data_IF_053631984889
#
_entry.id   IF_053631984889
#
_cell.length_a   1.000
_cell.length_b   1.000
_cell.length_c   1.000
_cell.angle_alpha   90.00
_cell.angle_beta   90.00
_cell.angle_gamma   90.00
#
_symmetry.space_group_name_H-M   'P 1'
#
loop_
_entity.id
_entity.type
_entity.pdbx_description
1 polymer ?
#
# COMPACT_ATOMS: atom_id res chain seq x y z
N UNK A 1 -87.24 -20.19 85.89
CA UNK A 1 -88.16 -19.23 85.83
C UNK A 1 -87.26 -18.55 84.82
N UNK A 2 -87.80 -17.80 83.89
CA UNK A 2 -87.29 -17.25 82.46
C UNK A 2 -86.15 -17.05 82.04
N UNK A 3 -87.09 -17.40 80.58
CA UNK A 3 -86.28 -17.37 79.18
C UNK A 3 -85.34 -16.52 78.38
N UNK A 4 -84.64 -15.94 78.65
CA UNK A 4 -83.87 -15.25 77.53
C UNK A 4 -83.63 -15.67 76.36
N UNK A 5 -84.24 -15.29 74.93
CA UNK A 5 -83.83 -15.71 73.87
C UNK A 5 -82.73 -15.07 73.33
N UNK A 6 -82.00 -15.59 72.74
CA UNK A 6 -80.67 -14.86 71.84
C UNK A 6 -80.75 -15.07 70.61
N UNK A 7 -81.14 -14.00 69.51
CA UNK A 7 -81.45 -13.68 68.09
C UNK A 7 -80.07 -13.90 67.37
N UNK A 8 -80.84 -14.36 66.25
CA UNK A 8 -79.86 -15.16 65.44
C UNK A 8 -79.26 -13.95 64.49
N UNK A 9 -77.75 -14.13 64.36
CA UNK A 9 -76.98 -13.38 63.71
C UNK A 9 -76.84 -13.77 62.30
N UNK A 10 -77.38 -13.04 61.44
CA UNK A 10 -77.22 -13.49 59.97
C UNK A 10 -76.15 -12.67 59.53
N UNK A 11 -75.36 -14.01 58.97
CA UNK A 11 -73.94 -14.01 58.38
C UNK A 11 -74.47 -13.17 57.02
N UNK A 12 -74.20 -12.04 56.22
CA UNK A 12 -73.92 -11.13 55.44
C UNK A 12 -72.92 -11.56 54.49
N UNK A 13 -73.37 -12.22 53.44
CA UNK A 13 -72.28 -12.47 52.61
C UNK A 13 -71.14 -12.00 52.57
N UNK A 14 -70.07 -12.86 52.44
CA UNK A 14 -68.58 -12.19 51.52
C UNK A 14 -68.71 -12.29 50.33
N UNK A 15 -68.92 -10.89 49.76
CA UNK A 15 -68.81 -10.37 48.31
C UNK A 15 -67.45 -10.86 47.48
N UNK A 16 -67.27 -11.84 47.40
CA UNK A 16 -66.09 -12.01 46.38
C UNK A 16 -65.71 -11.56 45.70
N UNK A 17 -64.97 -10.33 45.40
CA UNK A 17 -64.38 -9.35 44.01
C UNK A 17 -63.67 -10.23 43.25
N UNK A 18 -64.75 -10.73 41.97
CA UNK A 18 -63.60 -11.63 41.11
C UNK A 18 -63.23 -10.65 40.38
N UNK A 19 -61.89 -10.42 40.86
CA UNK A 19 -60.64 -9.52 39.86
C UNK A 19 -60.83 -10.72 38.28
N UNK A 20 -61.05 -9.61 37.56
CA UNK A 20 -60.72 -10.37 35.83
C UNK A 20 -59.49 -10.06 35.57
N UNK A 21 -58.24 -10.80 35.87
CA UNK A 21 -57.26 -10.58 35.02
C UNK A 21 -57.59 -10.67 33.54
N UNK A 22 -57.73 -9.33 33.50
CA UNK A 22 -57.39 -9.01 31.74
C UNK A 22 -55.92 -9.23 31.16
N UNK A 23 -56.08 -10.70 30.69
CA UNK A 23 -55.02 -11.38 30.38
C UNK A 23 -54.73 -10.32 28.84
N UNK A 24 -53.85 -9.29 28.60
CA UNK A 24 -53.41 -8.49 27.70
C UNK A 24 -52.20 -9.49 27.73
N UNK A 25 -52.67 -9.70 26.11
CA UNK A 25 -51.68 -10.47 25.14
C UNK A 25 -51.35 -9.57 24.60
N UNK A 26 -49.54 -9.86 25.28
CA UNK A 26 -48.42 -8.80 24.58
C UNK A 26 -47.59 -9.74 23.32
N UNK A 27 -48.43 -8.68 22.33
CA UNK A 27 -48.44 -8.84 21.01
C UNK A 27 -46.67 -8.88 21.37
N UNK A 28 -45.79 -10.22 21.30
CA UNK A 28 -44.54 -10.10 20.89
C UNK A 28 -44.05 -10.03 19.12
N UNK A 29 -44.15 -8.47 19.47
CA UNK A 29 -43.48 -7.70 18.20
C UNK A 29 -42.52 -8.50 17.52
N UNK A 30 -41.95 -9.34 16.64
CA UNK A 30 -40.91 -10.27 15.69
C UNK A 30 -39.75 -9.06 15.89
N UNK A 31 -39.11 -9.06 16.42
CA UNK A 31 -37.40 -8.12 15.85
C UNK A 31 -37.35 -8.26 15.03
N UNK A 32 -36.88 -7.26 14.26
CA UNK A 32 -36.89 -7.52 12.91
C UNK A 32 -35.57 -7.49 12.68
N UNK A 33 -34.96 -8.98 12.35
CA UNK A 33 -33.64 -9.26 12.65
C UNK A 33 -32.93 -8.72 11.05
N UNK A 34 -32.24 -7.19 11.50
CA UNK A 34 -31.63 -6.36 10.59
C UNK A 34 -31.28 -7.61 10.04
N UNK A 35 -30.73 -7.69 8.82
CA UNK A 35 -29.91 -8.65 7.93
C UNK A 35 -28.88 -7.60 7.40
N UNK A 36 -27.63 -7.35 8.60
CA UNK A 36 -26.49 -6.73 7.90
C UNK A 36 -26.06 -7.38 7.09
N UNK A 37 -26.43 -6.95 5.81
CA UNK A 37 -26.14 -7.81 4.76
C UNK A 37 -24.34 -7.29 4.44
N UNK A 38 -23.53 -7.96 5.05
CA UNK A 38 -22.09 -8.39 5.40
C UNK A 38 -21.68 -8.16 3.79
N UNK A 39 -21.25 -7.30 3.19
CA UNK A 39 -20.62 -6.80 1.57
C UNK A 39 -19.63 -7.47 1.66
N UNK A 40 -19.82 -8.81 1.76
CA UNK A 40 -18.69 -10.07 1.73
C UNK A 40 -17.09 -9.36 0.51
N UNK A 41 -17.90 -8.68 -0.60
CA UNK A 41 -17.60 -8.34 -1.83
C UNK A 41 -16.26 -7.29 -1.42
N UNK A 42 -16.98 -6.20 -0.55
CA UNK A 42 -16.14 -5.16 0.00
C UNK A 42 -14.81 -5.76 0.32
N UNK A 43 -14.59 -6.75 0.84
CA UNK A 43 -13.48 -7.43 1.71
C UNK A 43 -12.08 -7.37 1.21
N UNK A 44 -12.13 -7.94 -0.44
CA UNK A 44 -10.68 -7.70 -1.32
C UNK A 44 -10.25 -5.86 -1.36
N UNK A 45 -11.24 -4.98 -1.55
CA UNK A 45 -10.93 -4.14 -1.46
C UNK A 45 -10.38 -2.91 -0.21
N UNK A 46 -10.70 -3.58 1.09
CA UNK A 46 -10.53 -3.22 2.45
C UNK A 46 -8.98 -4.16 2.69
N UNK A 47 -8.83 -5.05 2.48
CA UNK A 47 -8.06 -5.63 2.40
C UNK A 47 -6.66 -4.74 1.84
N UNK A 48 -6.89 -4.64 0.53
CA UNK A 48 -6.16 -4.11 -0.65
C UNK A 48 -5.59 -2.41 0.14
N UNK A 49 -6.90 -1.52 0.49
CA UNK A 49 -6.37 -0.43 1.37
C UNK A 49 -5.19 -0.45 2.47
N UNK A 50 -5.65 -1.60 3.58
CA UNK A 50 -5.12 -1.55 4.45
C UNK A 50 -3.52 -2.58 4.27
N UNK A 51 -3.29 -3.19 3.31
CA UNK A 51 -2.24 -3.31 2.39
C UNK A 51 -1.09 -2.00 1.99
N UNK A 52 -2.09 -1.42 1.36
CA UNK A 52 -1.17 -0.13 0.73
C UNK A 52 -1.07 1.08 2.21
N UNK A 53 -2.01 0.87 3.21
CA UNK A 53 -1.98 1.95 4.47
C UNK A 53 -0.34 1.25 5.08
N UNK A 54 -0.49 -0.39 5.11
CA UNK A 54 0.61 -1.01 6.23
C UNK A 54 2.10 -0.68 4.80
N UNK A 55 1.92 -0.78 4.32
CA UNK A 55 3.16 -0.34 3.14
C UNK A 55 3.67 0.80 2.93
N UNK A 56 2.54 2.13 3.30
CA UNK A 56 3.17 3.64 3.40
C UNK A 56 3.69 3.80 4.84
N UNK A 57 3.41 2.96 5.84
CA UNK A 57 3.75 3.21 7.47
C UNK A 57 5.21 2.00 7.30
N UNK A 58 5.25 1.09 6.65
CA UNK A 58 6.41 0.96 6.67
C UNK A 58 7.73 1.82 5.69
N UNK A 59 7.18 2.20 4.81
CA UNK A 59 7.86 3.06 4.15
C UNK A 59 8.37 4.31 4.44
N UNK A 60 7.67 5.00 5.36
CA UNK A 60 8.19 5.68 6.64
C UNK A 60 8.80 5.66 7.94
N UNK A 61 8.99 4.89 8.31
CA UNK A 61 9.69 4.21 9.96
C UNK A 61 10.93 3.65 8.70
N UNK A 62 11.01 3.05 7.91
CA UNK A 62 12.27 2.22 7.23
C UNK A 62 13.36 3.54 7.13
N UNK A 63 14.76 2.77 7.54
CA UNK A 63 15.80 3.53 6.87
C UNK A 63 16.70 2.77 6.04
N UNK A 64 16.28 3.67 4.63
CA UNK A 64 17.18 2.74 3.96
C UNK A 64 18.67 2.68 3.89
N UNK A 65 18.64 1.54 3.36
CA UNK A 65 20.11 1.50 3.17
C UNK A 65 21.23 1.42 1.77
N UNK A 66 20.30 1.86 0.87
CA UNK A 66 20.53 1.86 -0.41
C UNK A 66 19.98 3.13 -1.35
N UNK A 67 20.70 4.35 -2.34
CA UNK A 67 20.06 4.77 -2.91
C UNK A 67 19.95 4.29 -4.48
N UNK A 68 18.22 4.00 -4.56
CA UNK A 68 18.42 3.80 -6.54
C UNK A 68 17.23 4.72 -7.08
N UNK A 69 18.58 5.31 -8.16
CA UNK A 69 17.89 6.51 -9.43
C UNK A 69 17.97 5.69 -10.34
N UNK A 70 16.44 6.13 -10.76
CA UNK A 70 15.43 6.15 -11.83
C UNK A 70 16.51 6.64 -13.03
N UNK A 71 17.52 6.53 -13.88
CA UNK A 71 18.25 7.26 -15.36
C UNK A 71 17.22 8.40 -15.46
N UNK A 72 17.27 9.02 -16.94
CA UNK A 72 17.08 9.97 -17.87
C UNK A 72 17.05 11.36 -17.67
N UNK A 73 16.76 11.44 -16.22
CA UNK A 73 17.06 13.20 -16.60
C UNK A 73 18.15 13.38 -15.17
N UNK A 74 19.14 14.36 -15.47
CA UNK A 74 20.28 14.95 -14.69
C UNK A 74 19.85 15.20 -13.39
N UNK A 75 19.42 15.92 -13.37
CA UNK A 75 18.37 16.46 -12.08
C UNK A 75 18.52 15.56 -11.38
N UNK A 76 17.90 14.06 -11.44
CA UNK A 76 17.46 12.79 -10.45
C UNK A 76 18.84 12.37 -10.10
N UNK A 77 19.92 12.40 -10.85
CA UNK A 77 21.67 12.02 -10.44
C UNK A 77 22.33 13.09 -9.79
N UNK A 78 21.81 14.59 -9.64
CA UNK A 78 22.55 15.40 -9.35
C UNK A 78 21.84 15.50 -7.33
N UNK A 79 20.24 15.09 -7.80
CA UNK A 79 19.48 15.05 -6.09
C UNK A 79 20.06 13.70 -5.61
N UNK A 80 20.43 12.84 -6.23
CA UNK A 80 21.02 11.55 -5.76
C UNK A 80 22.52 11.61 -4.99
N UNK A 81 23.31 12.62 -5.54
CA UNK A 81 24.61 12.56 -5.23
C UNK A 81 24.77 13.98 -4.52
N UNK A 82 23.59 14.62 -4.10
CA UNK A 82 23.47 15.43 -2.76
C UNK A 82 23.04 14.50 -1.18
N UNK A 83 22.55 13.63 -1.71
CA UNK A 83 21.85 13.22 -0.97
C UNK A 83 22.81 11.68 -0.60
N UNK A 84 23.84 11.15 -1.69
CA UNK A 84 25.01 9.83 -1.30
C UNK A 84 25.76 10.79 -0.18
N UNK A 85 26.15 12.32 -0.29
CA UNK A 85 26.95 12.82 0.57
C UNK A 85 26.69 13.38 1.80
N UNK A 86 25.43 13.64 2.36
CA UNK A 86 24.56 13.30 3.50
C UNK A 86 24.49 12.07 4.16
N UNK A 87 24.98 11.03 3.27
CA UNK A 87 24.64 9.45 4.10
C UNK A 87 25.70 8.23 3.55
N UNK A 88 27.22 8.94 4.13
CA UNK A 88 28.21 8.36 3.58
C UNK A 88 27.90 6.87 3.51
N UNK A 89 27.31 6.38 4.07
CA UNK A 89 27.08 4.84 4.48
C UNK A 89 26.08 4.44 3.77
N UNK A 90 24.90 4.89 2.89
CA UNK A 90 24.36 4.00 1.47
C UNK A 90 24.81 3.88 0.21
N UNK A 91 24.96 2.66 -0.65
CA UNK A 91 25.25 2.53 -1.49
C UNK A 91 24.37 3.34 -2.68
N UNK A 92 24.52 3.36 -3.98
CA UNK A 92 24.09 4.18 -4.38
C UNK A 92 24.10 3.43 -6.00
N UNK A 93 22.61 2.88 -6.53
CA UNK A 93 22.55 2.58 -8.01
C UNK A 93 21.49 3.10 -8.69
N UNK A 94 22.21 3.30 -10.04
CA UNK A 94 21.64 4.25 -10.74
C UNK A 94 21.62 3.39 -12.04
N UNK A 95 20.14 3.26 -12.42
CA UNK A 95 20.00 2.24 -13.58
C UNK A 95 19.58 3.51 -14.99
N UNK A 96 20.17 3.24 -15.89
CA UNK A 96 20.06 3.71 -16.83
C UNK A 96 19.92 5.22 -16.68
N UNK A 97 20.85 5.51 -16.43
CA UNK A 97 21.45 7.32 -16.06
C UNK A 97 22.37 8.20 -17.07
N UNK A 98 22.45 9.04 -17.33
CA UNK A 98 23.38 9.51 -18.04
C UNK A 98 24.90 8.82 -18.30
N UNK A 99 25.85 9.32 -19.64
CA UNK A 99 26.55 8.40 -19.86
C UNK A 99 27.75 8.70 -18.75
N UNK A 100 28.20 7.38 -18.46
CA UNK A 100 29.05 6.55 -17.50
C UNK A 100 29.77 7.88 -16.73
N UNK A 101 30.70 8.61 -17.32
CA UNK A 101 31.51 9.40 -17.08
C UNK A 101 31.31 10.83 -16.59
N UNK A 102 29.96 10.72 -16.85
CA UNK A 102 29.12 11.73 -16.42
C UNK A 102 28.56 11.82 -15.31
N UNK A 103 27.66 11.14 -15.32
CA UNK A 103 27.39 10.27 -14.12
C UNK A 103 28.42 10.50 -12.94
N UNK A 104 29.47 9.78 -13.37
CA UNK A 104 31.01 9.21 -12.47
C UNK A 104 31.23 11.03 -12.03
N UNK A 105 31.78 11.96 -12.67
CA UNK A 105 31.70 13.08 -12.02
C UNK A 105 30.89 13.86 -11.26
N UNK A 106 29.45 13.45 -11.97
CA UNK A 106 28.53 14.16 -10.57
C UNK A 106 28.95 13.63 -9.23
N UNK A 107 28.88 12.62 -9.21
CA UNK A 107 29.17 11.80 -7.75
C UNK A 107 30.24 11.86 -7.16
N UNK A 108 31.14 12.21 -7.88
CA UNK A 108 32.68 12.72 -7.20
C UNK A 108 32.62 14.04 -7.31
N UNK A 109 31.97 14.89 -7.70
CA UNK A 109 32.38 16.20 -7.30
C UNK A 109 31.54 16.41 -5.69
N UNK A 110 30.57 15.69 -5.52
CA UNK A 110 29.30 15.73 -4.30
C UNK A 110 30.38 15.07 -3.42
N UNK A 111 31.55 14.49 -3.36
CA UNK A 111 32.34 13.85 -2.70
C UNK A 111 32.11 12.35 -2.27
N UNK A 112 30.95 11.39 -2.85
CA UNK A 112 30.98 10.53 -3.13
C UNK A 112 31.97 9.65 -3.78
N UNK A 113 32.41 8.38 -3.01
CA UNK A 113 33.34 7.82 -3.44
C UNK A 113 33.11 6.40 -4.56
N UNK A 114 33.86 6.29 -5.32
CA UNK A 114 33.55 5.14 -6.55
C UNK A 114 33.29 3.98 -6.48
N UNK A 115 33.37 3.43 -5.10
CA UNK A 115 33.26 2.26 -4.57
C UNK A 115 31.50 1.93 -4.00
N UNK A 116 30.95 3.03 -3.62
CA UNK A 116 29.47 3.07 -3.42
C UNK A 116 28.74 3.58 -4.72
N UNK A 117 29.38 3.60 -5.48
CA UNK A 117 28.70 3.72 -6.88
C UNK A 117 28.32 2.68 -7.81
N UNK A 118 27.25 1.89 -8.09
CA UNK A 118 27.02 1.17 -9.06
C UNK A 118 26.25 1.76 -10.08
N UNK A 119 26.77 1.56 -11.33
CA UNK A 119 25.66 2.00 -12.67
C UNK A 119 25.47 0.84 -13.46
N UNK A 120 24.61 0.68 -13.81
CA UNK A 120 23.92 -0.35 -14.27
C UNK A 120 22.97 0.19 -15.47
N UNK A 121 23.13 -0.40 -17.09
CA UNK A 121 22.72 0.49 -18.33
C UNK A 121 22.19 -0.40 -19.31
N UNK A 122 21.60 -1.60 -18.62
CA UNK A 122 21.21 -3.06 -19.27
C UNK A 122 19.28 -2.40 -19.35
N UNK A 123 18.61 -1.58 -18.29
CA UNK A 123 17.41 -1.18 -18.60
C UNK A 123 17.17 -0.22 -19.61
N UNK A 124 16.21 -0.49 -20.24
CA UNK A 124 15.24 0.08 -21.18
C UNK A 124 14.27 1.17 -21.61
N UNK A 125 13.27 0.78 -20.03
CA UNK A 125 12.36 0.96 -19.68
C UNK A 125 12.40 1.15 -18.19
N UNK A 126 10.76 1.19 -17.60
CA UNK A 126 10.76 1.68 -16.17
C UNK A 126 10.80 0.18 -15.69
N UNK A 127 10.18 -1.03 -16.68
CA UNK A 127 10.09 -2.25 -15.70
C UNK A 127 11.35 -2.98 -15.23
N UNK A 128 12.09 -2.39 -16.82
CA UNK A 128 13.56 -2.89 -16.68
C UNK A 128 14.42 -2.40 -15.99
N UNK A 129 14.16 -1.08 -15.18
CA UNK A 129 15.03 -0.13 -14.62
C UNK A 129 15.03 -1.29 -12.96
N UNK A 130 13.70 -1.77 -12.91
CA UNK A 130 13.82 -2.26 -11.57
C UNK A 130 13.96 -3.70 -11.64
N UNK A 131 13.62 -4.47 -13.09
CA UNK A 131 13.79 -6.35 -12.95
C UNK A 131 15.52 -6.53 -13.10
N UNK A 132 16.08 -5.67 -13.69
CA UNK A 132 17.94 -5.80 -14.20
C UNK A 132 18.49 -5.79 -12.91
N UNK A 133 18.46 -4.40 -11.94
CA UNK A 133 19.24 -4.70 -10.24
C UNK A 133 18.40 -5.71 -8.82
N UNK A 134 17.44 -6.00 -9.24
CA UNK A 134 16.91 -6.76 -8.07
C UNK A 134 17.50 -7.66 -7.55
N UNK A 135 18.08 -8.29 -8.08
CA UNK A 135 19.10 -9.44 -7.47
C UNK A 135 20.08 -8.94 -7.22
N UNK A 136 20.99 -8.20 -7.72
CA UNK A 136 22.05 -7.46 -7.24
C UNK A 136 21.82 -6.26 -5.97
N UNK A 137 20.50 -6.10 -5.79
CA UNK A 137 20.46 -5.33 -4.10
C UNK A 137 20.17 -6.34 -3.28
N UNK A 138 19.69 -7.50 -3.90
CA UNK A 138 19.53 -8.90 -2.95
C UNK A 138 20.42 -9.41 -1.96
N UNK A 139 21.38 -9.60 -3.05
CA UNK A 139 23.22 -10.13 -3.27
C UNK A 139 23.38 -9.61 -2.15
N UNK A 140 23.59 -8.06 -2.26
CA UNK A 140 23.98 -7.22 -1.05
C UNK A 140 23.27 -7.29 0.35
N UNK A 141 22.08 -7.92 0.12
CA UNK A 141 21.21 -7.93 1.41
C UNK A 141 20.60 -6.19 1.96
N UNK A 142 20.41 -5.72 0.64
CA UNK A 142 19.95 -4.38 0.85
C UNK A 142 18.22 -4.91 0.69
N UNK A 143 17.48 -4.20 1.61
CA UNK A 143 16.53 -4.54 2.22
C UNK A 143 15.11 -3.34 2.05
N UNK A 144 16.05 -1.93 1.40
CA UNK A 144 14.97 -1.00 1.88
C UNK A 144 15.84 0.33 0.99
N UNK A 145 15.10 0.66 0.25
CA UNK A 145 15.98 1.75 -0.72
C UNK A 145 15.56 3.28 -1.02
N UNK A 146 16.07 4.28 -0.71
CA UNK A 146 15.39 5.61 -1.25
C UNK A 146 14.85 5.79 -2.60
N UNK A 147 13.94 5.94 -3.40
CA UNK A 147 13.68 5.53 -4.78
C UNK A 147 13.36 7.00 -5.04
N UNK A 148 14.94 7.26 -6.40
CA UNK A 148 14.80 8.65 -6.88
C UNK A 148 14.35 8.95 -8.03
N UNK A 149 13.83 9.58 -8.56
CA UNK A 149 12.75 10.02 -9.78
C UNK A 149 11.97 11.04 -9.82
N UNK A 150 11.91 11.74 -11.01
CA UNK A 150 11.03 13.09 -11.37
C UNK A 150 8.86 12.91 -10.54
N UNK A 151 9.17 14.36 -9.96
CA UNK A 151 7.76 14.11 -9.36
C UNK A 151 6.66 13.45 -10.64
N UNK A 152 6.32 13.78 -11.80
CA UNK A 152 5.82 13.48 -12.56
C UNK A 152 5.62 11.87 -12.87
N UNK A 153 6.70 11.55 -12.93
CA UNK A 153 7.02 9.65 -12.91
C UNK A 153 7.26 9.05 -11.58
N UNK A 154 6.81 9.92 -10.51
CA UNK A 154 7.36 8.75 -9.44
C UNK A 154 6.23 7.79 -8.85
N UNK A 155 4.71 8.74 -9.61
CA UNK A 155 3.51 7.03 -9.55
C UNK A 155 3.73 6.19 -9.80
N UNK A 156 4.48 6.04 -11.42
CA UNK A 156 4.74 5.00 -12.07
C UNK A 156 5.74 4.28 -11.67
N UNK A 157 6.67 4.47 -11.25
CA UNK A 157 7.94 3.53 -10.61
C UNK A 157 7.46 3.47 -9.48
N UNK A 158 6.93 3.82 -8.52
CA UNK A 158 6.45 3.51 -7.26
C UNK A 158 5.38 1.97 -7.37
N UNK A 159 4.29 2.17 -8.33
CA UNK A 159 3.84 1.02 -8.91
C UNK A 159 4.56 -0.45 -9.38
N UNK A 160 5.69 0.06 -10.07
CA UNK A 160 6.21 -0.72 -10.56
C UNK A 160 7.22 -1.25 -9.89
N UNK A 161 7.62 -0.33 -8.95
CA UNK A 161 8.34 -0.90 -7.59
C UNK A 161 8.07 -1.81 -6.70
N UNK A 162 7.09 -1.36 -6.34
CA UNK A 162 6.20 -2.30 -5.12
C UNK A 162 5.98 -3.45 -5.88
N UNK A 163 5.64 -4.08 -7.19
CA UNK A 163 5.45 -5.18 -7.40
C UNK A 163 6.30 -5.81 -7.56
N UNK A 164 7.78 -5.24 -8.68
CA UNK A 164 9.33 -5.89 -8.24
C UNK A 164 10.04 -6.42 -7.31
N UNK A 165 10.03 -5.35 -6.57
CA UNK A 165 10.82 -4.89 -5.35
C UNK A 165 10.10 -5.64 -4.25
N UNK A 166 9.16 -4.78 -4.50
CA UNK A 166 8.15 -4.93 -3.25
C UNK A 166 8.07 -6.44 -2.39
N UNK A 167 7.53 -6.98 -3.36
CA UNK A 167 7.15 -8.60 -3.73
C UNK A 167 8.36 -9.55 -3.15
N UNK A 168 9.90 -8.63 -3.53
CA UNK A 168 11.57 -9.22 -3.30
C UNK A 168 11.88 -8.88 -1.96
N UNK A 169 11.07 -8.18 -0.94
CA UNK A 169 10.99 -7.75 0.39
C UNK A 169 11.75 -6.66 0.26
N UNK A 170 11.93 -5.94 -1.11
CA UNK A 170 13.15 -4.47 -0.83
C UNK A 170 11.81 -3.46 -0.83
N UNK A 171 11.93 -2.76 0.36
CA UNK A 171 11.33 -1.57 0.81
C UNK A 171 11.55 -0.22 -0.29
N UNK A 172 10.26 0.68 -0.33
CA UNK A 172 10.56 1.85 -1.10
C UNK A 172 10.38 2.97 -0.17
N UNK A 173 11.72 4.08 -0.21
CA UNK A 173 11.17 5.00 0.27
C UNK A 173 11.29 6.15 -0.66
N UNK A 174 10.39 6.81 -1.30
CA UNK A 174 9.88 7.38 -2.40
C UNK A 174 10.36 8.82 -2.16
N UNK A 175 11.36 9.52 -3.24
CA UNK A 175 12.31 10.85 -2.58
C UNK A 175 11.40 11.61 -4.35
N UNK A 176 10.89 11.96 -4.55
CA UNK A 176 10.73 12.77 -6.02
C UNK A 176 10.95 14.01 -6.24
N UNK A 177 11.82 13.56 -7.16
CA UNK A 177 12.68 15.73 -7.97
C UNK A 177 11.88 16.21 -8.63
N UNK A 178 11.44 17.34 -8.38
CA UNK A 178 10.78 18.34 -8.96
C UNK A 178 11.34 18.42 -10.69
N UNK A 179 10.44 18.36 -11.49
CA UNK A 179 11.02 18.58 -12.99
C UNK A 179 10.02 19.19 -13.45
N UNK A 180 9.09 19.92 -13.26
CA UNK A 180 8.10 20.79 -13.56
C UNK A 180 7.40 20.06 -15.22
N UNK A 181 7.77 18.63 -15.42
CA UNK A 181 7.09 18.31 -16.13
C UNK A 181 5.31 17.95 -16.62
N UNK A 182 4.23 18.06 -16.91
CA UNK A 182 3.37 17.35 -16.66
C UNK A 182 3.25 15.70 -16.31
N UNK A 183 2.10 15.65 -15.77
CA UNK A 183 1.88 13.85 -14.89
C UNK A 183 1.84 13.15 -16.04
N UNK A 184 2.27 12.34 -15.81
CA UNK A 184 2.38 10.72 -16.64
C UNK A 184 1.27 10.26 -17.24
N UNK A 185 0.60 10.19 -18.46
CA UNK A 185 -0.66 9.27 -18.58
C UNK A 185 -0.38 8.39 -17.39
N UNK A 186 -1.80 7.64 -16.76
CA UNK A 186 -2.17 6.57 -16.51
C UNK A 186 -2.12 5.70 -16.74
N UNK A 187 -2.43 5.28 -18.54
CA UNK A 187 -2.26 3.95 -19.42
C UNK A 187 -0.53 3.27 -19.52
N UNK A 188 0.27 4.59 -19.15
CA UNK A 188 1.73 3.83 -19.26
C UNK A 188 1.71 3.19 -18.08
N UNK A 189 1.39 3.74 -16.92
CA UNK A 189 1.49 3.07 -15.31
C UNK A 189 0.24 1.47 -15.61
N UNK A 190 -0.61 1.65 -15.77
CA UNK A 190 -1.37 0.17 -15.78
C UNK A 190 -0.62 -0.78 -17.07
N UNK A 191 -0.38 -0.25 -18.12
CA UNK A 191 0.57 -1.16 -19.29
C UNK A 191 2.04 -1.70 -18.09
N UNK A 192 2.92 -0.83 -17.73
CA UNK A 192 3.91 -1.58 -17.44
C UNK A 192 3.68 -1.78 -15.91
N UNK A 193 2.75 -1.95 -15.00
CA UNK A 193 1.69 -2.75 -13.78
C UNK A 193 2.09 -4.10 -14.06
N UNK A 194 0.86 -4.24 -15.67
CA UNK A 194 0.70 -5.47 -16.38
C UNK A 194 2.27 -6.16 -16.95
N UNK A 195 2.64 -5.47 -17.11
CA UNK A 195 4.18 -5.89 -17.56
C UNK A 195 5.25 -6.84 -16.05
N UNK A 196 5.28 -5.72 -15.21
CA UNK A 196 5.98 -6.01 -14.04
C UNK A 196 5.28 -7.65 -12.96
N UNK A 197 3.53 -7.24 -13.32
CA UNK A 197 2.98 -9.03 -13.10
C UNK A 197 4.00 -9.64 -13.80
N UNK A 198 3.23 -9.78 -15.05
CA UNK A 198 4.38 -10.75 -15.81
C UNK A 198 5.41 -11.22 -15.96
N UNK A 199 6.49 -10.40 -15.39
CA UNK A 199 7.67 -10.88 -15.06
C UNK A 199 7.73 -11.57 -13.93
N UNK A 200 7.10 -11.53 -12.77
CA UNK A 200 7.12 -12.31 -11.65
C UNK A 200 6.07 -13.81 -12.06
N UNK A 201 5.63 -13.73 -12.93
CA UNK A 201 4.91 -15.48 -13.24
C UNK A 201 6.07 -15.79 -14.05
N UNK A 202 6.62 -15.22 -14.66
CA UNK A 202 7.15 -15.55 -16.31
C UNK A 202 8.76 -15.65 -16.20
N UNK A 203 9.48 -14.46 -15.27
CA UNK A 203 10.67 -14.10 -15.43
C UNK A 203 11.04 -12.65 -16.70
N UNK A 204 9.97 -13.24 -17.67
CA UNK A 204 9.81 -11.88 -18.53
C UNK A 204 9.21 -10.73 -18.76
N UNK A 205 9.83 -9.62 -19.37
CA UNK A 205 9.13 -8.29 -19.27
C UNK A 205 8.17 -8.19 -20.23
N UNK A 206 8.32 -8.80 -21.37
CA UNK A 206 7.20 -8.64 -22.47
C UNK A 206 7.57 -7.78 -23.27
N UNK A 207 9.27 -7.16 -23.32
CA UNK A 207 9.92 -6.11 -23.96
C UNK A 207 9.19 -6.07 -25.47
N UNK A 208 9.61 -7.21 -25.99
CA UNK A 208 9.64 -7.52 -27.45
C UNK A 208 8.01 -7.44 -27.66
N UNK A 209 6.89 -7.98 -27.03
CA UNK A 209 5.36 -7.97 -27.42
C UNK A 209 4.65 -6.54 -27.61
N UNK A 210 5.45 -5.40 -26.59
CA UNK A 210 5.09 -4.38 -27.02
C UNK A 210 5.87 -3.22 -27.66
N UNK A 211 7.15 -3.42 -28.21
CA UNK A 211 7.44 -2.82 -29.60
C UNK A 211 6.87 -2.95 -31.06
N UNK A 212 6.35 -4.31 -30.92
CA UNK A 212 5.30 -4.54 -32.13
C UNK A 212 4.24 -3.72 -32.35
N UNK A 213 3.61 -3.23 -31.04
CA UNK A 213 2.32 -2.58 -31.43
C UNK A 213 2.90 -1.00 -31.86
N UNK A 214 3.36 -0.40 -31.66
CA UNK A 214 4.32 0.96 -32.24
C UNK A 214 4.74 1.13 -33.72
N UNK A 215 4.35 -0.08 -34.59
CA UNK A 215 4.83 0.33 -35.84
C UNK A 215 3.11 0.61 -36.73
#
# INVERSE_FOLDING_TARGET
MERTDYGGVRSDGFMLLKLRFNKQEASIVPARRVRTGFHWWLSPLIVLGLLCAYKEIQSIRVEPQAIFVLGGHENRERAAAKLAAQYPNLSVWVSSGSPEGYVKRIFTKAGVKGDRLHLNYQAKDTVTNFTTLVNDLKSQGIKSVYLITSDNHMTRARLVGEIVFGTQGIILKPLPVISHLPAEAPEKSLRDMARALLWLTTGKTGETLFHLSRR
#
